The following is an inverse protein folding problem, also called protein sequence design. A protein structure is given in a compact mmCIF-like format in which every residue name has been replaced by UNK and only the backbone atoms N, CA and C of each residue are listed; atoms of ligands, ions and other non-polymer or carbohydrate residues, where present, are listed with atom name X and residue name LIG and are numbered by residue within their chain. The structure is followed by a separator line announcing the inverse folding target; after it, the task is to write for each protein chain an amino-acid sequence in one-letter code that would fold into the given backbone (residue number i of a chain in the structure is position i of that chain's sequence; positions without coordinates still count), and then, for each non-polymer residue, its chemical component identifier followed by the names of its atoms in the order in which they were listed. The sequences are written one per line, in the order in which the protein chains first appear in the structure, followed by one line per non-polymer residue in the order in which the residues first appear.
data_IF_878815702819
#
_entry.id   IF_878815702819
#
_cell.length_a   1.000
_cell.length_b   1.000
_cell.length_c   1.000
_cell.angle_alpha   90.00
_cell.angle_beta   90.00
_cell.angle_gamma   90.00
#
_symmetry.space_group_name_H-M   'P 1'
#
loop_
_entity.id
_entity.type
_entity.pdbx_description
1 polymer ?
#
# COMPACT_ATOMS: atom_id res chain seq x y z
N UNK A 1 7.73 -18.11 -11.63
CA UNK A 1 7.71 -17.05 -10.87
C UNK A 1 6.35 -16.77 -10.18
N UNK A 2 6.11 -16.48 -9.35
CA UNK A 2 5.11 -16.30 -8.74
C UNK A 2 4.82 -15.04 -7.73
N UNK A 3 6.23 -13.99 -8.44
CA UNK A 3 6.08 -12.65 -7.95
C UNK A 3 5.20 -11.63 -8.46
N UNK A 4 4.41 -10.55 -7.38
CA UNK A 4 3.32 -9.92 -7.59
C UNK A 4 2.99 -8.94 -8.36
N UNK A 5 4.58 -8.56 -8.37
CA UNK A 5 4.82 -7.58 -9.77
C UNK A 5 4.48 -7.96 -11.12
N UNK A 6 4.50 -9.09 -11.04
CA UNK A 6 4.20 -9.51 -12.64
C UNK A 6 3.18 -9.33 -13.46
N UNK A 7 1.99 -8.97 -12.14
CA UNK A 7 0.71 -8.09 -12.67
C UNK A 7 0.76 -6.93 -13.04
N UNK A 8 1.85 -6.32 -12.62
CA UNK A 8 1.95 -4.70 -13.24
C UNK A 8 2.65 -4.46 -14.46
N UNK A 9 3.52 -5.72 -14.82
CA UNK A 9 4.30 -5.55 -15.43
C UNK A 9 3.33 -6.10 -16.90
N UNK A 10 2.29 -7.11 -16.59
CA UNK A 10 1.41 -7.19 -17.72
C UNK A 10 0.37 -6.20 -18.05
N UNK A 11 -0.24 -5.65 -16.57
CA UNK A 11 -0.47 -4.27 -17.00
C UNK A 11 -0.19 -3.76 -18.06
N UNK A 12 1.34 -2.91 -17.24
CA UNK A 12 2.10 -2.05 -18.38
C UNK A 12 2.05 -2.14 -19.55
N UNK A 13 2.07 -3.22 -19.91
CA UNK A 13 1.95 -3.54 -21.27
C UNK A 13 0.90 -3.65 -22.27
N UNK A 14 -0.59 -4.18 -21.24
CA UNK A 14 -2.24 -3.68 -21.85
C UNK A 14 -2.59 -3.24 -22.17
N UNK A 15 -2.09 -1.55 -20.95
CA UNK A 15 -2.82 -0.57 -20.47
C UNK A 15 -1.97 0.41 -20.71
N UNK A 16 -1.03 0.51 -21.55
CA UNK A 16 0.14 1.84 -20.68
C UNK A 16 0.20 3.13 -20.59
N UNK A 17 -0.94 3.95 -21.47
CA UNK A 17 -1.57 4.69 -21.27
C UNK A 17 -2.52 5.09 -20.01
N UNK A 18 -3.07 3.75 -19.36
CA UNK A 18 -4.37 3.74 -18.61
C UNK A 18 -3.14 4.73 -16.88
N UNK A 19 -4.65 5.51 -16.64
CA UNK A 19 -3.83 5.94 -14.99
C UNK A 19 -4.34 4.68 -14.26
N UNK A 20 -2.90 4.71 -13.39
CA UNK A 20 -2.54 3.19 -12.47
C UNK A 20 -2.41 3.68 -11.27
N UNK A 21 -2.27 5.40 -10.58
CA UNK A 21 -2.14 5.86 -9.23
C UNK A 21 -2.62 7.24 -9.67
N UNK A 22 -3.69 8.29 -9.02
CA UNK A 22 -4.11 9.40 -9.40
C UNK A 22 -3.97 10.54 -7.61
N UNK A 23 -3.09 11.35 -7.65
CA UNK A 23 -3.34 12.18 -6.56
C UNK A 23 -3.58 13.89 -6.73
N UNK A 24 -4.66 14.44 -6.66
CA UNK A 24 -4.94 15.92 -7.62
C UNK A 24 -4.90 15.72 -8.65
N UNK A 25 -3.79 16.50 -9.34
CA UNK A 25 -3.71 16.62 -10.41
C UNK A 25 -2.73 15.66 -11.21
N UNK A 26 -1.42 15.43 -9.67
CA UNK A 26 -0.80 14.61 -9.97
C UNK A 26 -0.90 12.74 -10.24
N UNK A 27 -0.21 12.46 -11.34
CA UNK A 27 -1.03 11.24 -11.91
C UNK A 27 -0.02 10.57 -12.28
N UNK A 28 0.47 8.67 -12.72
CA UNK A 28 1.13 7.94 -12.92
C UNK A 28 0.22 6.87 -14.14
N UNK A 29 0.21 7.00 -15.23
CA UNK A 29 0.20 5.87 -16.25
C UNK A 29 0.69 4.36 -15.75
N UNK A 30 -0.21 3.30 -16.50
CA UNK A 30 0.72 2.28 -15.94
C UNK A 30 2.11 1.90 -16.66
N UNK A 31 2.69 2.64 -17.32
CA UNK A 31 3.53 2.96 -18.13
C UNK A 31 4.42 3.35 -17.08
N UNK A 32 4.55 4.74 -16.81
CA UNK A 32 5.25 5.57 -15.44
C UNK A 32 5.58 4.89 -14.61
N UNK A 33 4.58 4.09 -13.98
CA UNK A 33 4.47 3.27 -12.53
C UNK A 33 5.57 1.91 -12.95
N UNK A 34 5.36 1.10 -14.02
CA UNK A 34 6.33 0.23 -14.68
C UNK A 34 7.44 0.67 -14.39
N UNK A 35 7.89 2.01 -15.23
CA UNK A 35 9.32 2.24 -15.30
C UNK A 35 9.87 2.72 -14.31
N UNK A 36 9.17 3.41 -13.26
CA UNK A 36 9.54 3.96 -11.87
C UNK A 36 9.80 3.02 -10.92
N UNK A 37 8.80 1.82 -10.91
CA UNK A 37 9.35 0.50 -10.32
C UNK A 37 10.56 0.13 -10.60
N UNK A 38 10.57 -0.44 -12.00
CA UNK A 38 12.16 -0.54 -12.35
C UNK A 38 13.22 -0.05 -11.77
N UNK A 39 13.18 1.53 -11.82
CA UNK A 39 14.39 2.30 -10.90
C UNK A 39 13.89 2.54 -9.79
N UNK A 40 13.05 2.28 -8.85
CA UNK A 40 13.18 1.81 -7.77
C UNK A 40 14.15 0.65 -7.32
N UNK A 41 13.49 -0.81 -7.68
CA UNK A 41 14.38 -1.73 -7.71
C UNK A 41 15.91 -1.51 -8.09
N UNK A 42 15.91 -1.52 -9.18
CA UNK A 42 17.28 -1.35 -9.43
C UNK A 42 18.49 -0.31 -8.41
N UNK A 43 17.75 0.61 -7.82
CA UNK A 43 17.98 1.66 -6.27
C UNK A 43 18.36 0.79 -5.43
N UNK A 44 17.14 -0.20 -5.15
CA UNK A 44 16.95 -0.64 -4.05
C UNK A 44 18.47 -1.69 -3.72
N UNK A 45 18.27 -2.57 -5.27
CA UNK A 45 19.50 -3.62 -5.51
C UNK A 45 21.27 -2.76 -4.96
N UNK A 46 21.11 -1.45 -5.63
CA UNK A 46 22.46 -0.77 -5.84
C UNK A 46 22.34 -0.13 -4.44
N UNK A 47 21.59 -0.37 -3.40
CA UNK A 47 22.03 0.31 -1.63
C UNK A 47 21.95 -1.51 -0.87
N UNK A 48 22.29 -2.17 -1.76
CA UNK A 48 22.51 -3.81 -1.48
C UNK A 48 21.61 -4.55 -0.75
N UNK A 49 19.93 -3.81 -1.04
CA UNK A 49 18.69 -4.72 -0.67
C UNK A 49 18.72 -6.22 -1.68
N UNK A 50 18.54 -7.28 -1.35
CA UNK A 50 18.66 -8.87 -1.96
C UNK A 50 16.88 -9.33 -1.55
N UNK A 51 16.89 -10.10 -2.01
CA UNK A 51 15.25 -10.82 -2.54
C UNK A 51 15.39 -11.28 -1.21
N UNK A 52 14.04 -11.22 -0.50
CA UNK A 52 13.90 -11.45 1.18
C UNK A 52 14.28 -9.92 2.18
N UNK A 53 14.82 -9.27 1.70
CA UNK A 53 14.92 -8.01 2.69
C UNK A 53 13.77 -7.34 2.76
N UNK A 54 13.90 -6.42 4.20
CA UNK A 54 12.58 -5.87 4.27
C UNK A 54 12.93 -5.12 4.05
N UNK A 55 12.07 -3.99 3.24
CA UNK A 55 12.06 -2.33 2.80
C UNK A 55 10.84 -1.63 3.77
N UNK A 56 11.35 -0.90 4.58
CA UNK A 56 10.06 0.25 5.31
C UNK A 56 9.82 1.37 4.55
N UNK A 57 8.21 1.45 4.18
CA UNK A 57 7.77 2.33 3.70
C UNK A 57 6.65 2.91 4.63
N UNK A 58 7.69 4.65 5.33
CA UNK A 58 6.76 5.09 5.84
C UNK A 58 6.12 6.71 5.70
N UNK A 59 5.49 6.09 4.41
CA UNK A 59 4.79 7.50 3.36
C UNK A 59 3.54 7.19 3.67
N UNK A 60 2.56 9.09 3.57
CA UNK A 60 1.71 9.05 2.91
C UNK A 60 0.91 7.98 1.58
N UNK A 61 -0.30 8.07 1.25
CA UNK A 61 -0.55 6.72 -0.08
C UNK A 61 -0.58 7.96 -0.86
N UNK A 62 0.63 7.92 -1.86
CA UNK A 62 0.96 9.07 -2.96
C UNK A 62 1.53 8.10 -3.95
N UNK A 63 2.21 8.59 -5.12
CA UNK A 63 2.41 8.01 -6.23
C UNK A 63 3.87 7.30 -5.77
N UNK A 64 4.64 8.30 -5.22
CA UNK A 64 5.70 7.47 -4.20
C UNK A 64 5.90 6.44 -3.87
N UNK A 65 4.70 6.00 -2.91
CA UNK A 65 4.33 4.46 -2.09
C UNK A 65 4.30 4.03 -3.05
N UNK A 66 3.52 3.96 -4.15
CA UNK A 66 3.10 3.05 -5.13
C UNK A 66 4.66 2.45 -5.70
N UNK A 67 5.30 3.66 -6.60
CA UNK A 67 6.54 3.63 -6.82
C UNK A 67 7.75 2.40 -6.11
N UNK A 68 7.46 2.87 -5.00
CA UNK A 68 8.52 2.49 -4.06
C UNK A 68 7.77 0.67 -3.52
N UNK A 69 6.44 0.49 -3.20
CA UNK A 69 6.01 -0.56 -3.07
C UNK A 69 6.44 -1.32 -4.14
N UNK A 70 6.07 -1.38 -5.53
CA UNK A 70 5.87 -2.16 -6.64
C UNK A 70 7.61 -2.05 -6.78
N UNK A 71 8.27 -1.33 -6.61
CA UNK A 71 9.78 -1.58 -6.77
C UNK A 71 10.54 -2.37 -5.48
N UNK A 72 9.96 -2.41 -4.77
CA UNK A 72 10.78 -3.25 -3.43
C UNK A 72 10.43 -4.87 -3.93
N UNK A 73 8.80 -4.71 -4.31
CA UNK A 73 8.33 -6.29 -4.60
C UNK A 73 9.10 -6.64 -5.89
N UNK A 74 9.63 -5.80 -6.61
CA UNK A 74 10.69 -6.20 -8.08
C UNK A 74 12.20 -6.52 -7.89
N UNK A 75 12.46 -5.92 -6.59
CA UNK A 75 13.69 -6.03 -6.00
C UNK A 75 14.14 -7.58 -5.32
N UNK A 76 12.47 -7.83 -4.90
CA UNK A 76 12.19 -9.34 -4.53
C UNK A 76 12.20 -9.24 -3.02
N UNK A 77 12.28 -7.91 -2.59
CA UNK A 77 12.14 -7.39 -1.28
C UNK A 77 10.86 -7.52 -0.32
N UNK A 78 10.73 -7.62 0.88
CA UNK A 78 9.55 -7.65 1.59
C UNK A 78 9.31 -6.03 1.84
N UNK A 79 7.58 -5.61 1.48
CA UNK A 79 7.40 -4.53 2.12
C UNK A 79 6.51 -4.33 3.12
N UNK A 80 7.37 -3.25 4.08
CA UNK A 80 6.51 -3.12 5.46
C UNK A 80 6.22 -1.37 5.84
N UNK A 81 4.90 -1.29 5.22
CA UNK A 81 4.07 -0.23 5.25
C UNK A 81 3.80 0.33 6.78
N UNK A 82 4.22 1.48 6.85
CA UNK A 82 3.55 2.32 8.28
C UNK A 82 3.26 3.33 8.33
N UNK A 83 1.92 3.54 8.84
CA UNK A 83 1.55 4.79 9.26
C UNK A 83 2.53 6.02 9.05
N UNK A 84 2.56 7.22 8.42
CA UNK A 84 3.09 8.15 8.58
C UNK A 84 3.59 8.83 10.11
N UNK A 85 1.99 8.53 10.64
CA UNK A 85 1.83 8.99 12.33
C UNK A 85 2.58 8.67 13.67
N UNK A 86 3.06 7.23 12.86
CA UNK A 86 3.90 6.22 13.87
C UNK A 86 5.62 7.29 13.74
N UNK A 87 5.85 7.08 14.96
CA UNK A 87 7.05 7.39 15.53
C UNK A 87 8.31 7.15 14.53
N UNK A 88 9.71 7.27 14.34
CA UNK A 88 10.04 6.65 13.57
C UNK A 88 11.46 5.48 14.17
N UNK A 89 11.11 5.70 15.83
CA UNK A 89 11.35 4.61 16.14
C UNK A 89 10.77 3.00 16.18
N UNK A 90 9.45 3.04 15.65
CA UNK A 90 8.88 1.69 15.21
C UNK A 90 9.33 1.50 13.71
N UNK A 91 9.54 2.54 13.48
CA UNK A 91 9.95 2.14 11.74
C UNK A 91 11.49 1.09 11.51
N UNK A 92 11.39 -0.06 12.13
CA UNK A 92 12.45 -0.87 11.75
C UNK A 92 11.91 -1.95 11.31
N UNK A 93 12.62 -2.33 9.79
CA UNK A 93 12.18 -3.59 9.44
C UNK A 93 12.89 -4.81 9.90
N UNK A 94 12.38 -5.62 10.64
CA UNK A 94 12.86 -6.61 11.29
C UNK A 94 13.11 -7.99 10.29
N UNK A 95 14.40 -7.90 9.75
CA UNK A 95 14.63 -8.81 9.06
C UNK A 95 15.28 -10.18 9.77
N UNK A 96 14.93 -11.67 9.75
CA UNK A 96 15.40 -12.68 10.31
C UNK A 96 17.14 -12.88 9.53
N UNK A 97 16.97 -12.50 8.09
CA UNK A 97 18.30 -12.38 7.26
C UNK A 97 19.14 -11.18 7.95
N UNK A 98 20.68 -10.84 7.87
CA UNK A 98 21.33 -9.92 7.58
C UNK A 98 21.23 -8.82 6.90
N UNK A 99 20.40 -7.97 6.22
CA UNK A 99 20.33 -7.66 4.68
C UNK A 99 19.86 -6.23 5.31
N UNK A 100 20.26 -4.87 4.30
CA UNK A 100 20.29 -3.75 4.34
C UNK A 100 18.55 -3.51 5.15
N UNK A 101 18.53 -3.07 5.97
CA UNK A 101 17.71 -2.55 6.51
C UNK A 101 17.34 -0.42 5.72
N UNK A 102 16.62 -0.46 5.01
CA UNK A 102 16.28 0.39 4.74
C UNK A 102 14.47 0.52 4.75
N UNK A 103 14.30 2.30 5.01
CA UNK A 103 13.15 2.28 5.12
C UNK A 103 13.02 4.45 4.43
N UNK A 104 12.16 4.34 3.92
CA UNK A 104 11.73 5.85 3.17
C UNK A 104 10.52 6.23 3.91
N UNK A 105 11.01 7.74 4.20
CA UNK A 105 10.13 8.53 5.05
C UNK A 105 10.03 9.66 4.45
N UNK A 106 8.94 9.95 4.65
CA UNK A 106 8.15 11.45 4.40
C UNK A 106 8.61 11.94 6.07
N UNK A 107 9.02 13.52 5.87
CA UNK A 107 9.40 14.17 7.18
C UNK A 107 7.71 14.37 7.87
N UNK A 108 7.93 14.40 9.20
CA UNK A 108 6.94 14.53 10.35
C UNK A 108 6.51 16.39 10.29
N UNK A 109 7.74 16.68 9.93
CA UNK A 109 7.62 18.12 9.60
C UNK A 109 8.60 18.39 9.28
N UNK A 110 8.77 19.91 8.54
CA UNK A 110 9.50 20.30 7.80
C UNK A 110 10.66 20.62 7.78
N UNK A 111 10.91 21.04 9.22
CA UNK A 111 12.76 21.18 9.79
C UNK A 111 13.20 19.94 10.40
N UNK A 112 12.40 19.42 10.47
CA UNK A 112 13.05 17.90 11.33
C UNK A 112 14.13 17.03 10.75
N UNK A 113 14.89 17.08 11.38
CA UNK A 113 16.61 15.88 10.61
C UNK A 113 16.15 14.81 11.36
N UNK A 114 15.29 13.82 10.49
CA UNK A 114 14.92 12.39 10.90
C UNK A 114 16.05 11.69 11.13
N UNK A 115 16.81 11.10 11.81
CA UNK A 115 17.69 10.27 11.92
C UNK A 115 17.29 8.33 12.59
N UNK A 116 17.78 7.80 11.54
CA UNK A 116 17.59 6.50 11.54
C UNK A 116 17.71 6.09 12.88
N UNK A 117 16.70 5.02 13.46
CA UNK A 117 17.22 4.25 14.55
C UNK A 117 18.16 2.79 14.61
N UNK A 118 18.84 3.18 15.01
CA UNK A 118 20.14 1.94 14.88
C UNK A 118 20.67 1.97 13.94
N UNK A 119 20.51 0.29 12.67
CA UNK A 119 21.02 0.57 11.60
C UNK A 119 20.39 0.37 10.52
N UNK A 120 19.17 1.38 10.56
CA UNK A 120 18.02 1.39 9.29
C UNK A 120 18.66 3.22 9.14
N UNK A 121 19.31 2.81 7.96
CA UNK A 121 18.84 3.74 6.64
C UNK A 121 17.71 4.39 6.21
N UNK A 122 17.55 5.59 6.37
CA UNK A 122 16.51 6.32 6.40
C UNK A 122 16.31 7.05 5.07
N UNK A 123 15.61 7.37 4.12
CA UNK A 123 15.79 7.77 2.38
C UNK A 123 14.55 8.89 2.56
N UNK A 124 14.80 10.25 2.93
CA UNK A 124 13.85 11.06 2.67
C UNK A 124 13.12 11.26 1.41
N UNK A 125 11.69 10.73 1.20
CA UNK A 125 10.98 10.97 0.33
C UNK A 125 10.35 12.47 0.02
N UNK A 126 10.39 13.54 -0.67
CA UNK A 126 9.98 14.62 -0.89
C UNK A 126 9.18 14.77 -1.95
N UNK A 127 8.73 15.92 -2.37
CA UNK A 127 8.25 16.50 -3.69
C UNK A 127 8.45 16.11 -5.29
N UNK A 128 9.70 16.55 -4.78
CA UNK A 128 11.02 15.91 -6.47
C UNK A 128 11.66 14.69 -6.48
N UNK A 129 11.07 13.87 -5.71
CA UNK A 129 11.76 12.58 -5.50
C UNK A 129 11.41 11.59 -6.37
N UNK A 130 10.16 11.41 -7.01
CA UNK A 130 10.07 10.84 -8.39
C UNK A 130 11.05 11.36 -9.77
N UNK A 131 10.99 12.93 -9.54
CA UNK A 131 12.28 13.32 -10.79
C UNK A 131 13.64 13.17 -10.47
N UNK A 132 13.97 13.08 -9.13
CA UNK A 132 15.17 12.24 -8.40
C UNK A 132 15.25 10.76 -9.03
N UNK A 133 14.21 10.07 -8.95
CA UNK A 133 14.18 8.62 -9.07
C UNK A 133 14.20 8.19 -10.34
N UNK A 134 14.17 9.24 -11.61
CA UNK A 134 14.47 9.41 -12.83
C UNK A 134 15.79 8.92 -13.29
N UNK A 135 16.86 9.42 -12.49
CA UNK A 135 18.49 8.95 -12.62
C UNK A 135 18.65 7.75 -11.54
N UNK A 136 17.75 7.18 -10.84
CA UNK A 136 18.19 5.90 -10.16
C UNK A 136 18.80 4.93 -11.64
N UNK A 137 19.63 3.96 -11.00
CA UNK A 137 19.84 2.59 -12.00
C UNK A 137 18.09 1.43 -12.23
N UNK A 138 18.29 1.38 -13.39
CA UNK A 138 17.08 0.47 -13.81
C UNK A 138 17.33 -0.83 -13.81
N UNK A 139 15.88 -1.94 -12.96
CA UNK A 139 16.42 -3.07 -13.01
C UNK A 139 14.84 -3.32 -13.81
N UNK A 140 14.81 -3.81 -15.31
CA UNK A 140 14.07 -4.09 -15.70
C UNK A 140 13.13 -5.54 -15.82
N UNK A 141 14.06 -6.52 -14.70
CA UNK A 141 13.87 -7.50 -14.81
C UNK A 141 12.72 -7.83 -13.03
N UNK A 142 12.66 -8.72 -13.14
CA UNK A 142 11.65 -9.24 -11.81
C UNK A 142 12.47 -10.39 -10.88
N UNK A 143 13.07 -9.89 -9.79
CA UNK A 143 13.30 -11.21 -8.56
C UNK A 143 12.39 -12.08 -8.46
N UNK A 144 13.10 -13.52 -8.76
CA UNK A 144 12.36 -14.75 -8.78
C UNK A 144 11.95 -14.86 -7.00
N UNK A 145 10.19 -15.20 -6.87
CA UNK A 145 9.70 -15.35 -6.02
C UNK A 145 9.15 -16.32 -5.84
N UNK A 146 8.88 -17.38 -5.29
CA UNK A 146 7.93 -18.47 -4.57
C UNK A 146 6.32 -17.84 -4.21
N UNK A 147 5.12 -18.32 -4.81
CA UNK A 147 3.90 -18.18 -4.24
C UNK A 147 3.88 -17.97 -2.54
N UNK A 148 4.76 -18.65 -1.86
CA UNK A 148 4.73 -18.87 -0.33
C UNK A 148 6.06 -17.85 0.39
N UNK A 149 6.96 -17.31 -0.78
CA UNK A 149 7.27 -16.06 0.15
C UNK A 149 6.73 -15.28 0.34
N UNK A 150 7.26 -14.72 1.76
CA UNK A 150 6.99 -12.96 2.03
C UNK A 150 6.81 -12.08 1.26
N UNK A 151 5.68 -11.11 1.15
CA UNK A 151 6.26 -10.15 0.24
C UNK A 151 5.54 -8.47 0.96
N UNK A 152 4.60 -9.31 1.67
CA UNK A 152 3.79 -8.25 2.73
C UNK A 152 4.22 -8.15 4.05
N UNK A 153 5.11 -7.48 5.21
CA UNK A 153 4.71 -7.61 6.78
C UNK A 153 3.87 -6.58 7.29
N UNK A 154 2.27 -6.56 7.32
CA UNK A 154 1.57 -5.60 8.19
C UNK A 154 1.99 -5.63 9.61
N UNK A 155 1.68 -4.45 9.89
CA UNK A 155 2.28 -4.13 11.48
C UNK A 155 1.00 -3.69 12.09
N UNK A 156 0.46 -4.50 13.17
CA UNK A 156 -0.68 -4.10 13.79
C UNK A 156 -0.95 -2.74 14.90
N UNK A 157 0.65 -2.57 15.51
CA UNK A 157 0.28 -1.84 16.65
C UNK A 157 2.05 -0.79 16.31
N UNK A 158 1.88 0.22 17.17
CA UNK A 158 3.38 0.82 16.75
C UNK A 158 4.17 0.50 18.20
N UNK A 159 3.82 -0.64 19.08
CA UNK A 159 4.51 -0.90 20.09
C UNK A 159 5.20 -1.82 19.75
N UNK A 160 6.86 -2.14 20.38
CA UNK A 160 7.21 -2.95 19.99
C UNK A 160 7.07 -4.64 19.97
N UNK A 161 6.16 -4.94 20.70
CA UNK A 161 5.46 -6.14 21.35
C UNK A 161 4.15 -6.39 19.88
N UNK A 162 3.85 -5.45 19.08
CA UNK A 162 2.90 -5.53 18.49
C UNK A 162 2.82 -7.00 17.31
N UNK A 163 2.54 -7.61 17.33
CA UNK A 163 2.08 -8.82 16.26
C UNK A 163 2.30 -8.16 14.62
N UNK A 164 2.97 -8.99 13.82
CA UNK A 164 3.21 -8.37 12.46
C UNK A 164 2.54 -9.81 11.75
N UNK A 165 1.71 -9.54 10.52
CA UNK A 165 1.09 -10.20 10.09
C UNK A 165 1.78 -10.24 8.64
N UNK A 166 2.35 -11.20 7.95
CA UNK A 166 3.09 -11.62 6.92
C UNK A 166 2.40 -11.81 5.91
N UNK A 167 2.44 -11.61 4.82
CA UNK A 167 1.28 -11.81 3.64
C UNK A 167 2.61 -12.35 2.46
N UNK A 168 1.95 -13.58 1.98
CA UNK A 168 2.65 -13.96 0.99
C UNK A 168 2.43 -13.39 -0.51
N UNK A 169 2.96 -13.77 -1.70
CA UNK A 169 3.17 -13.35 -3.00
C UNK A 169 1.58 -13.64 -3.51
N UNK A 170 1.77 -15.02 -3.19
CA UNK A 170 0.33 -15.78 -3.65
C UNK A 170 -1.23 -15.74 -2.65
N UNK A 171 -0.67 -15.17 -1.53
CA UNK A 171 -1.86 -15.04 -0.91
C UNK A 171 -2.55 -13.95 -1.33
N UNK A 172 -1.57 -12.46 -1.48
CA UNK A 172 -1.83 -10.92 -1.93
C UNK A 172 -2.53 -11.41 -3.66
N UNK A 173 -1.75 -12.59 -4.76
CA UNK A 173 -2.05 -12.32 -5.96
C UNK A 173 -3.79 -12.70 -5.50
N UNK A 174 -4.05 -14.15 -4.89
CA UNK A 174 -5.06 -14.76 -4.83
C UNK A 174 -6.33 -13.57 -4.04
N UNK A 175 -6.05 -12.96 -2.79
CA UNK A 175 -7.13 -11.38 -2.78
C UNK A 175 -7.21 -10.69 -3.87
N UNK A 176 -6.50 -9.92 -4.68
CA UNK A 176 -6.68 -9.35 -5.83
C UNK A 176 -7.59 -9.83 -6.96
N UNK A 177 -7.19 -11.34 -7.29
CA UNK A 177 -7.93 -12.09 -7.86
C UNK A 177 -9.81 -12.02 -7.45
N UNK A 178 -9.42 -12.43 -6.35
CA UNK A 178 -11.53 -12.35 -5.74
C UNK A 178 -11.42 -11.02 -5.37
N UNK A 179 -11.11 -9.67 -5.20
CA UNK A 179 -11.58 -8.96 -5.64
C UNK A 179 -12.15 -8.37 -6.80
N UNK A 180 -10.99 -9.16 -8.19
CA UNK A 180 -11.08 -8.29 -9.48
C UNK A 180 -12.95 -9.00 -9.88
N UNK A 181 -13.35 -10.54 -9.25
CA UNK A 181 -14.25 -11.01 -9.50
C UNK A 181 -15.44 -10.16 -8.55
N UNK A 182 -14.91 -9.45 -7.38
CA UNK A 182 -16.28 -8.88 -7.16
C UNK A 182 -16.40 -7.64 -8.05
N UNK A 183 -15.32 -6.69 -7.95
CA UNK A 183 -15.59 -5.63 -9.01
C UNK A 183 -16.02 -5.63 -10.31
N UNK A 184 -15.98 -7.15 -11.37
CA UNK A 184 -16.70 -7.34 -12.26
C UNK A 184 -17.78 -7.02 -12.28
N UNK A 185 -18.77 -7.15 -11.17
CA UNK A 185 -19.91 -5.72 -11.17
C UNK A 185 -20.20 -4.21 -11.12
N UNK A 186 -19.03 -3.32 -10.97
CA UNK A 186 -18.75 -2.52 -11.28
C UNK A 186 -18.03 -2.24 -12.51
N UNK A 187 -18.05 -0.55 -12.51
CA UNK A 187 -17.27 -0.30 -13.67
C UNK A 187 -15.85 -0.08 -13.70
N UNK A 188 -15.07 -0.11 -14.30
CA UNK A 188 -13.52 -0.65 -14.19
C UNK A 188 -13.59 1.24 -14.03
N UNK A 189 -14.01 2.46 -13.87
CA UNK A 189 -13.97 3.56 -13.36
C UNK A 189 -13.78 3.79 -11.97
N UNK A 190 -14.22 2.99 -11.40
CA UNK A 190 -14.86 3.48 -10.19
C UNK A 190 -14.27 2.30 -8.68
N UNK A 191 -12.74 2.32 -8.72
CA UNK A 191 -11.74 2.15 -7.31
C UNK A 191 -12.27 2.81 -6.81
N UNK A 192 -13.01 3.19 -5.78
CA UNK A 192 -13.44 4.01 -4.24
C UNK A 192 -13.81 2.33 -4.19
N UNK A 193 -13.09 1.50 -3.26
CA UNK A 193 -13.04 1.02 -2.27
C UNK A 193 -13.77 -0.10 -2.08
N UNK A 194 -13.19 -1.29 -1.96
CA UNK A 194 -13.25 -2.89 -1.70
C UNK A 194 -13.27 -3.84 -0.18
N UNK A 195 -12.61 -2.73 0.23
CA UNK A 195 -12.58 -3.16 1.71
C UNK A 195 -12.45 -2.01 2.28
N UNK A 196 -12.34 -1.84 3.67
CA UNK A 196 -12.75 -0.60 4.61
C UNK A 196 -11.27 -0.28 4.27
N UNK A 197 -11.61 0.96 3.45
CA UNK A 197 -10.47 2.12 2.98
C UNK A 197 -9.63 2.46 3.48
N UNK A 198 -9.62 2.61 5.11
CA UNK A 198 -9.17 3.12 5.73
C UNK A 198 -8.46 2.28 6.89
N UNK A 199 -8.39 0.77 6.86
CA UNK A 199 -8.21 -0.32 7.56
C UNK A 199 -6.59 -0.72 7.23
N UNK A 200 -5.96 -0.78 7.98
CA UNK A 200 -3.93 -1.09 7.69
C UNK A 200 -4.64 -2.39 6.34
N UNK A 201 -4.69 -3.32 6.68
CA UNK A 201 -5.45 -4.30 5.93
C UNK A 201 -6.20 -3.82 4.59
N UNK A 202 -7.20 -2.95 4.25
CA UNK A 202 -8.03 -2.20 3.04
C UNK A 202 -6.48 -1.65 2.22
N UNK A 203 -5.89 -0.96 3.26
CA UNK A 203 -4.55 -0.64 2.18
C UNK A 203 -3.22 -1.07 1.96
N UNK A 204 -3.38 -2.22 2.38
CA UNK A 204 -2.31 -3.19 1.80
C UNK A 204 -2.93 -4.39 1.04
N UNK A 205 -4.08 -4.24 0.64
CA UNK A 205 -5.06 -5.39 -0.24
C UNK A 205 -5.01 -4.14 -1.81
N UNK A 206 -5.38 -2.98 -1.30
CA UNK A 206 -5.72 -2.09 -2.19
C UNK A 206 -5.31 -1.99 -3.69
N UNK A 207 -3.47 -1.80 -3.32
CA UNK A 207 -2.55 -1.33 -5.21
C UNK A 207 -2.66 -2.84 -5.58
N UNK A 208 -2.98 -4.16 -5.02
CA UNK A 208 -2.71 -5.57 -5.59
C UNK A 208 -4.16 -5.39 -6.50
N UNK A 209 -5.07 -5.15 -5.83
CA UNK A 209 -6.52 -5.51 -6.81
C UNK A 209 -6.69 -4.81 -7.80
N UNK A 210 -5.75 -3.14 -7.48
CA UNK A 210 -5.90 -2.22 -8.80
C UNK A 210 -4.95 -2.60 -9.97
N UNK A 211 -3.58 -3.28 -9.74
CA UNK A 211 -2.73 -4.11 -10.88
C UNK A 211 -3.25 -4.92 -11.40
N UNK A 212 -4.29 -5.73 -10.62
CA UNK A 212 -4.82 -7.11 -11.55
C UNK A 212 -5.99 -6.97 -11.88
N UNK A 213 -6.87 -6.07 -11.59
CA UNK A 213 -7.98 -5.40 -12.15
C UNK A 213 -7.42 -4.15 -13.65
N UNK A 214 -6.94 -3.52 -13.44
CA UNK A 214 -6.31 -2.64 -14.33
C UNK A 214 -6.73 -1.33 -14.08
N UNK A 215 -7.36 -1.45 -13.22
CA UNK A 215 -7.67 -0.09 -12.40
C UNK A 215 -7.04 0.86 -12.42
N UNK A 216 -7.63 2.49 -12.18
CA UNK A 216 -6.81 3.29 -11.03
C UNK A 216 -6.74 3.30 -9.43
N UNK A 217 -6.22 3.97 -8.87
CA UNK A 217 -5.41 3.49 -7.66
C UNK A 217 -6.14 5.09 -7.09
N UNK A 218 -7.08 5.43 -6.97
CA UNK A 218 -7.03 6.97 -6.28
C UNK A 218 -6.44 7.35 -4.78
N UNK A 219 -5.78 8.35 -4.56
CA UNK A 219 -4.97 8.39 -3.13
C UNK A 219 -4.98 9.96 -2.54
N UNK A 220 -5.93 9.57 -1.44
CA UNK A 220 -6.12 11.20 -0.99
C UNK A 220 -5.03 11.44 -0.13
N UNK A 221 -4.42 12.20 0.34
CA UNK A 221 -3.69 12.50 1.86
C UNK A 221 -4.63 13.41 2.63
N UNK A 222 -4.72 12.53 3.69
CA UNK A 222 -5.32 13.06 4.76
C UNK A 222 -6.45 12.70 5.35
N UNK A 223 -7.32 11.75 4.75
CA UNK A 223 -8.07 11.13 5.57
C UNK A 223 -7.81 10.27 6.74
N UNK A 224 -7.81 11.01 7.99
CA UNK A 224 -8.64 10.26 9.21
C UNK A 224 -9.66 9.33 9.27
N UNK A 225 -9.19 8.02 9.79
CA UNK A 225 -10.78 7.10 9.87
C UNK A 225 -11.36 8.01 10.75
N UNK A 226 -12.85 8.22 10.10
CA UNK A 226 -13.62 8.53 11.56
C UNK A 226 -13.46 7.62 12.82
N UNK A 227 -13.23 8.42 13.94
CA UNK A 227 -13.12 8.07 15.14
C UNK A 227 -14.28 7.15 15.87
N UNK A 228 -14.28 5.76 15.59
CA UNK A 228 -15.92 5.39 15.90
C UNK A 228 -16.47 4.52 17.07
N UNK A 229 -15.59 6.12 17.69
CA UNK A 229 -16.51 6.86 19.37
C UNK A 229 -16.41 8.11 18.97
N UNK A 230 -16.87 8.95 18.23
CA UNK A 230 -17.43 10.00 18.94
C UNK A 230 -19.04 9.91 19.02
N UNK A 231 -19.60 10.41 20.46
CA UNK A 231 -21.10 10.25 20.44
C UNK A 231 -21.62 11.11 19.35
N UNK A 232 -22.75 10.79 18.76
CA UNK A 232 -23.42 12.09 17.84
C UNK A 232 -23.70 13.27 18.85
N UNK A 233 -23.45 14.62 18.61
CA UNK A 233 -23.88 15.35 19.52
C UNK A 233 -25.50 15.75 18.45
N UNK A 234 -26.13 15.59 19.59
CA UNK A 234 -27.74 16.09 18.46
C UNK A 234 -28.00 17.47 19.26
N UNK A 235 -27.71 17.62 18.08
CA UNK A 235 -28.64 19.04 18.31
C UNK A 235 -29.87 18.68 18.20
N UNK A 236 -30.90 19.39 19.15
CA UNK A 236 -32.08 19.66 20.14
C UNK A 236 -33.05 20.21 18.47
N UNK A 237 -33.74 19.28 18.55
CA UNK A 237 -35.05 19.34 18.19
C UNK A 237 -36.10 18.54 17.56
N UNK A 238 -36.80 18.56 19.02
CA UNK A 238 -38.33 17.92 19.06
C UNK A 238 -38.97 17.31 17.83
N UNK A 239 -39.06 15.99 17.37
CA UNK A 239 -39.98 14.96 17.16
C UNK A 239 -40.11 13.45 17.61
N UNK A 240 -40.89 13.75 18.08
CA UNK A 240 -41.87 12.04 18.63
C UNK A 240 -41.15 11.12 18.35
N UNK A 241 -40.91 9.96 19.43
CA UNK A 241 -40.69 8.44 18.98
C UNK A 241 -41.67 7.45 18.54
N UNK A 242 -41.43 7.12 16.88
CA UNK A 242 -42.40 6.10 16.07
C UNK A 242 -42.21 4.77 16.58
N UNK A 243 -42.70 4.11 17.62
CA UNK A 243 -42.75 3.05 18.38
C UNK A 243 -43.08 2.08 16.88
N UNK A 244 -42.34 1.24 17.09
CA UNK A 244 -42.00 -0.27 15.43
C UNK A 244 -42.70 -1.29 16.24
N UNK A 245 -43.80 -1.71 15.59
CA UNK A 245 -44.33 -2.96 15.75
C UNK A 245 -43.87 -3.62 15.50
N UNK A 246 -43.81 -5.03 16.26
CA UNK A 246 -43.03 -6.10 16.14
C UNK A 246 -43.84 -6.99 14.98
N UNK A 247 -43.37 -7.68 14.14
CA UNK A 247 -44.17 -8.65 13.17
C UNK A 247 -44.16 -10.04 13.86
N UNK A 248 -45.37 -10.66 13.80
CA UNK A 248 -45.54 -11.78 14.01
C UNK A 248 -45.66 -12.72 12.88
N UNK A 249 -45.17 -13.80 13.14
CA UNK A 249 -45.19 -14.66 12.08
C UNK A 249 -46.25 -15.28 11.30
N UNK A 250 -46.28 -15.75 10.56
CA UNK A 250 -47.39 -16.47 9.91
C UNK A 250 -47.85 -17.86 9.84
N UNK A 251 -48.47 -18.32 10.53
CA UNK A 251 -48.85 -19.77 10.26
C UNK A 251 -49.54 -20.12 8.94
N UNK A 252 -49.56 -21.72 8.36
CA UNK A 252 -50.58 -21.92 7.83
C UNK A 252 -50.04 -22.34 6.55
N UNK A 253 -51.07 -24.05 6.15
CA UNK A 253 -50.90 -25.08 6.96
C UNK A 253 -50.37 -26.31 6.92
#
# INVERSE_FOLDING_TARGET
MSNLVTALVEAAERHPLRLAVQEGDSALTYAELDEFSARAAGGLLAHGVRPGDRVGLRLPYVPAFAVLYFGALRAGAVVVPYPRTWPLAVVRPRGDAGGARLAFSTPAAPTGRERGTGDTTLVPVGPDFLQQMAFWPQFAGVADRAGHDPAVVVRTGATGDAEDAVLSHGALREAARTTRMLINEATADDIQGSAPVLSAIGRTYGPHAVVVTGACLPVEEGRTAPSSHAPAEREDGTAKPRTVRANRPARFP
#
